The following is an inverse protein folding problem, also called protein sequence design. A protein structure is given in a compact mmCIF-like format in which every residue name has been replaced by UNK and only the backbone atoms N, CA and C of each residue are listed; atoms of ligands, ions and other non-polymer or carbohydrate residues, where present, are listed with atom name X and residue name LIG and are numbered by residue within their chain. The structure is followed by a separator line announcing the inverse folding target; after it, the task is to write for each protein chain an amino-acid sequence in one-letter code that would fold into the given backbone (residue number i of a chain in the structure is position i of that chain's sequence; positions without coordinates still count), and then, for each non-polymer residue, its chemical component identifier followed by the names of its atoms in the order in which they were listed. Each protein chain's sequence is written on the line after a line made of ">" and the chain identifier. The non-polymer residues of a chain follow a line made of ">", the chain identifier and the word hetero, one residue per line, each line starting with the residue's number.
data_IF_446716089151
#
_entry.id   IF_446716089151
#
_cell.length_a   1.000
_cell.length_b   1.000
_cell.length_c   1.000
_cell.angle_alpha   90.00
_cell.angle_beta   90.00
_cell.angle_gamma   90.00
#
_symmetry.space_group_name_H-M   'P 1'
#
loop_
_entity.id
_entity.type
_entity.pdbx_description
1 polymer ?
#
# COMPACT_ATOMS: atom_id res chain seq x y z
N UNK A 1 24.19 -2.21 -12.70
CA UNK A 1 23.34 -2.42 -11.10
C UNK A 1 22.38 -2.53 -11.62
N UNK A 2 21.30 -3.99 -11.09
CA UNK A 2 20.59 -4.30 -11.90
C UNK A 2 19.20 -3.14 -10.99
N UNK A 3 17.98 -2.91 -11.20
CA UNK A 3 16.99 -1.85 -11.11
C UNK A 3 16.01 -2.96 -11.44
N UNK A 4 14.89 -2.69 -9.88
CA UNK A 4 13.40 -3.33 -10.07
C UNK A 4 12.84 -1.90 -10.04
N UNK A 5 11.60 -1.90 -10.83
CA UNK A 5 10.29 -0.93 -10.67
C UNK A 5 9.40 -1.46 -9.78
N UNK A 6 8.87 -1.73 -8.60
CA UNK A 6 7.57 -1.95 -7.85
C UNK A 6 6.61 -1.10 -8.00
N UNK A 7 5.76 -1.65 -8.83
CA UNK A 7 4.52 -0.91 -8.46
C UNK A 7 3.62 -1.97 -7.26
N UNK A 8 2.65 -0.86 -6.95
CA UNK A 8 1.91 -1.48 -5.20
C UNK A 8 0.84 -0.95 -5.32
N UNK A 9 -0.36 -1.37 -4.63
CA UNK A 9 -1.34 -0.28 -3.95
C UNK A 9 -1.26 -0.68 -2.27
N UNK A 10 -1.48 0.61 -1.34
CA UNK A 10 -1.25 0.03 -0.22
C UNK A 10 -2.39 -0.09 1.01
N UNK A 11 -3.36 -0.73 -0.37
CA UNK A 11 -4.75 -1.50 0.37
C UNK A 11 -4.32 -3.16 -0.41
N UNK A 12 -2.97 -3.65 -1.31
CA UNK A 12 -3.94 -4.73 -1.88
C UNK A 12 -3.27 -5.91 -0.06
N UNK A 13 -4.13 -6.73 -0.57
CA UNK A 13 -3.36 -7.93 0.47
C UNK A 13 -2.85 -8.69 -0.47
N UNK A 14 -1.65 -8.79 -1.90
CA UNK A 14 -0.46 -9.31 -2.13
C UNK A 14 0.30 -8.61 -2.23
N UNK A 15 0.54 -7.14 -1.49
CA UNK A 15 1.34 -6.62 -1.48
C UNK A 15 1.47 -6.39 -0.39
N UNK A 16 0.56 -7.21 1.00
CA UNK A 16 1.08 -7.63 2.29
C UNK A 16 2.11 -8.97 2.12
N UNK A 17 1.13 -9.73 1.72
CA UNK A 17 1.32 -11.45 1.62
C UNK A 17 3.21 -11.42 0.90
N UNK A 18 3.42 -9.86 0.19
CA UNK A 18 4.51 -9.83 -0.50
C UNK A 18 5.62 -10.15 0.48
N UNK A 19 5.57 -9.34 1.63
CA UNK A 19 6.41 -8.59 3.19
C UNK A 19 7.29 -8.11 2.74
N UNK A 20 8.55 -8.45 3.05
CA UNK A 20 9.76 -7.65 2.92
C UNK A 20 10.58 -8.83 1.66
N UNK A 21 10.00 -9.23 1.01
CA UNK A 21 11.05 -10.46 0.58
C UNK A 21 11.81 -9.45 -0.83
N UNK A 22 11.11 -8.71 -1.64
CA UNK A 22 11.38 -7.87 -2.29
C UNK A 22 13.08 -7.02 -2.43
N UNK A 23 12.42 -6.89 -0.90
CA UNK A 23 14.01 -5.89 -0.35
C UNK A 23 15.25 -6.99 0.19
N UNK A 24 14.65 -8.32 0.57
CA UNK A 24 15.68 -9.22 1.08
C UNK A 24 16.49 -9.62 -0.50
N UNK A 25 15.43 -9.91 -1.63
CA UNK A 25 16.29 -10.00 -2.89
C UNK A 25 17.16 -9.02 -3.43
N UNK A 26 16.50 -7.82 -3.40
CA UNK A 26 17.52 -6.67 -3.22
C UNK A 26 19.01 -6.61 -3.12
N UNK A 27 18.58 -6.41 -1.48
CA UNK A 27 20.10 -6.55 -0.65
C UNK A 27 21.04 -7.67 -1.09
N UNK A 28 20.42 -9.09 -1.55
CA UNK A 28 21.16 -10.20 -1.64
C UNK A 28 21.87 -9.79 -3.30
N UNK A 29 21.52 -9.07 -3.85
CA UNK A 29 21.91 -8.92 -5.80
C UNK A 29 22.17 -7.48 -5.73
N UNK A 30 22.56 -6.66 -4.94
CA UNK A 30 22.70 -5.20 -4.67
C UNK A 30 22.62 -4.57 -6.07
N UNK A 31 21.11 -5.04 -6.08
CA UNK A 31 19.81 -4.20 -6.98
C UNK A 31 19.11 -3.51 -6.04
N UNK A 32 19.04 -1.93 -7.07
CA UNK A 32 18.06 -0.87 -6.27
C UNK A 32 16.52 -1.15 -6.35
N UNK A 33 15.63 -0.13 -5.69
CA UNK A 33 14.18 -0.63 -5.77
C UNK A 33 13.74 0.91 -6.08
N UNK A 34 12.98 1.30 -6.78
CA UNK A 34 12.16 2.39 -7.19
C UNK A 34 10.44 2.03 -6.91
N UNK A 35 10.12 2.11 -5.46
CA UNK A 35 8.45 2.02 -5.47
C UNK A 35 7.71 3.11 -6.16
N UNK A 36 6.80 2.90 -6.67
CA UNK A 36 5.87 3.27 -7.55
C UNK A 36 4.43 2.95 -6.63
N UNK A 37 3.93 3.64 -5.88
CA UNK A 37 2.67 3.43 -5.53
C UNK A 37 1.30 3.94 -6.69
N UNK A 38 0.55 3.66 -6.77
CA UNK A 38 -0.49 3.33 -7.60
C UNK A 38 -1.92 3.30 -7.23
N UNK A 39 -2.86 3.98 -8.21
CA UNK A 39 -4.28 4.33 -7.75
C UNK A 39 -5.00 2.72 -8.74
N UNK A 40 -5.19 1.73 -7.82
CA UNK A 40 -5.49 0.07 -8.13
C UNK A 40 -6.83 0.28 -8.62
N UNK A 41 -7.77 1.09 -7.82
CA UNK A 41 -9.29 1.38 -8.33
C UNK A 41 -9.46 1.97 -9.80
N UNK A 42 -8.17 2.99 -9.35
CA UNK A 42 -8.39 3.21 -11.57
C UNK A 42 -7.98 2.73 -12.43
N UNK A 43 -6.70 1.76 -11.67
CA UNK A 43 -6.66 0.73 -12.97
C UNK A 43 -7.26 -0.40 -13.49
N UNK A 44 -8.20 -0.78 -12.75
CA UNK A 44 -9.23 -1.38 -12.90
C UNK A 44 -10.23 -1.13 -14.22
N UNK A 45 -10.30 0.26 -14.41
CA UNK A 45 -11.16 1.02 -15.20
C UNK A 45 -10.43 1.10 -16.60
N UNK A 46 -9.10 1.30 -16.64
CA UNK A 46 -8.30 1.85 -17.38
C UNK A 46 -7.93 0.56 -18.02
N UNK A 47 -8.13 -0.86 -17.75
CA UNK A 47 -6.99 -1.88 -18.20
C UNK A 47 -8.32 -2.59 -18.27
N UNK A 48 -9.91 -2.59 -18.57
CA UNK A 48 -10.65 -3.67 -18.45
C UNK A 48 -10.81 -4.44 -17.52
N UNK A 49 -9.63 -4.31 -16.25
CA UNK A 49 -9.83 -5.46 -15.17
C UNK A 49 -11.27 -5.14 -14.37
N UNK A 50 -11.44 -5.96 -13.70
CA UNK A 50 -13.32 -5.98 -12.74
C UNK A 50 -12.60 -5.95 -11.22
N UNK A 51 -12.88 -5.02 -10.67
CA UNK A 51 -12.37 -5.08 -8.94
C UNK A 51 -13.57 -6.28 -8.39
N UNK A 52 -12.63 -6.59 -7.32
CA UNK A 52 -12.86 -7.73 -6.74
C UNK A 52 -14.58 -8.53 -6.32
N UNK A 53 -15.38 -7.42 -6.12
CA UNK A 53 -16.80 -7.00 -5.56
C UNK A 53 -17.99 -7.53 -6.58
N UNK A 54 -17.11 -6.99 -8.46
CA UNK A 54 -17.60 -7.12 -9.20
C UNK A 54 -17.44 -8.74 -9.85
N UNK A 55 -16.57 -9.54 -9.28
CA UNK A 55 -15.65 -10.57 -9.94
C UNK A 55 -17.45 -11.62 -9.62
N UNK A 56 -17.07 -12.81 -10.79
CA UNK A 56 -18.35 -13.63 -10.30
C UNK A 56 -18.00 -14.48 -8.97
N UNK A 57 -18.97 -14.92 -8.37
CA UNK A 57 -18.77 -15.30 -7.26
C UNK A 57 -17.72 -16.96 -6.82
N UNK A 58 -17.57 -17.78 -7.68
CA UNK A 58 -16.57 -18.58 -7.63
C UNK A 58 -14.85 -17.64 -7.78
N UNK A 59 -14.63 -16.63 -8.34
CA UNK A 59 -13.54 -15.95 -8.31
C UNK A 59 -13.00 -15.67 -6.76
N UNK A 60 -14.31 -14.66 -5.97
CA UNK A 60 -14.27 -13.93 -4.93
C UNK A 60 -13.86 -15.38 -3.97
N UNK A 61 -14.66 -16.43 -4.24
CA UNK A 61 -14.48 -17.44 -3.20
C UNK A 61 -12.72 -17.92 -3.36
N UNK A 62 -12.48 -18.09 -4.58
CA UNK A 62 -11.16 -18.55 -4.95
C UNK A 62 -9.97 -17.28 -3.83
N UNK A 63 -10.42 -16.53 -4.29
CA UNK A 63 -9.19 -15.74 -4.29
C UNK A 63 -9.54 -15.67 -2.59
N UNK A 64 -10.46 -15.71 -1.77
CA UNK A 64 -10.23 -16.10 -0.36
C UNK A 64 -9.83 -17.06 0.13
N UNK A 65 -9.59 -18.29 -0.43
CA UNK A 65 -8.51 -19.68 0.10
C UNK A 65 -7.32 -19.34 -0.60
N UNK A 66 -6.87 -18.61 -1.63
CA UNK A 66 -5.65 -18.36 -2.18
C UNK A 66 -4.79 -17.47 -0.95
N UNK A 67 -5.23 -16.45 -0.70
CA UNK A 67 -5.02 -15.77 0.17
C UNK A 67 -4.67 -16.42 1.57
N UNK A 68 -5.48 -17.21 1.95
CA UNK A 68 -5.17 -18.05 3.19
C UNK A 68 -4.14 -18.83 3.17
N UNK A 69 -3.96 -19.51 1.87
CA UNK A 69 -2.88 -20.16 1.67
C UNK A 69 -1.73 -20.17 1.21
N UNK A 70 -1.85 -18.69 0.83
CA UNK A 70 -0.83 -17.81 0.81
C UNK A 70 -0.16 -16.85 1.95
N UNK A 71 -1.07 -16.42 3.19
CA UNK A 71 -0.48 -16.37 4.81
C UNK A 71 -0.16 -17.26 5.32
N UNK A 72 -0.53 -18.85 4.93
CA UNK A 72 0.09 -19.85 5.87
C UNK A 72 1.69 -20.00 5.43
N UNK A 73 1.68 -19.81 3.65
CA UNK A 73 2.93 -20.43 3.23
C UNK A 73 4.10 -19.11 3.27
N UNK A 74 3.76 -18.15 4.11
CA UNK A 74 4.88 -17.27 4.34
C UNK A 74 4.74 -17.17 5.77
N UNK A 75 3.89 -17.79 6.40
CA UNK A 75 3.79 -17.20 8.27
C UNK A 75 3.49 -16.06 8.46
N UNK A 76 2.38 -15.68 8.00
CA UNK A 76 1.93 -14.09 7.89
C UNK A 76 0.76 -13.89 7.96
N UNK A 77 0.18 -12.99 9.64
CA UNK A 77 -0.94 -13.54 9.83
C UNK A 77 -2.05 -12.42 9.17
N UNK A 78 -3.45 -12.83 8.67
CA UNK A 78 -4.07 -12.44 7.98
C UNK A 78 -5.31 -12.62 8.30
N UNK A 79 -5.90 -11.17 8.66
CA UNK A 79 -7.65 -11.27 8.74
C UNK A 79 -8.46 -11.26 6.80
N UNK A 80 -8.75 -12.54 6.48
CA UNK A 80 -9.41 -12.13 5.12
C UNK A 80 -10.63 -11.72 4.89
N UNK A 81 -11.16 -10.79 5.91
CA UNK A 81 -12.25 -9.90 5.98
C UNK A 81 -12.12 -8.74 6.79
N UNK A 82 -11.15 -8.06 6.76
CA UNK A 82 -10.45 -6.84 7.67
C UNK A 82 -11.85 -5.66 7.40
N UNK A 83 -11.97 -5.30 8.61
CA UNK A 83 -13.17 -4.21 9.12
C UNK A 83 -13.28 -3.38 8.03
N UNK A 84 -11.92 -2.38 8.02
CA UNK A 84 -12.24 -1.27 6.54
C UNK A 84 -11.47 -1.63 5.32
N UNK A 85 -11.66 -2.67 4.74
CA UNK A 85 -11.42 -3.12 3.26
C UNK A 85 -12.38 -2.96 2.23
N UNK A 86 -12.66 -2.40 1.46
CA UNK A 86 -11.36 -1.80 0.62
C UNK A 86 -11.82 0.04 1.46
N UNK A 87 -11.31 0.76 1.82
CA UNK A 87 -10.81 1.95 2.29
C UNK A 87 -10.42 2.43 1.08
N UNK A 88 -10.05 4.35 1.72
CA UNK A 88 -9.43 5.37 0.84
C UNK A 88 -8.13 4.80 0.73
N UNK A 89 -7.41 4.72 -0.54
CA UNK A 89 -6.07 4.07 0.19
C UNK A 89 -4.81 5.57 -0.24
N UNK A 90 -5.71 6.61 -0.89
CA UNK A 90 -4.98 7.66 -1.37
C UNK A 90 -4.38 8.83 -0.30
N UNK A 91 -4.94 8.70 0.76
CA UNK A 91 -3.73 9.51 1.68
C UNK A 91 -2.55 8.95 2.22
N UNK A 92 -2.82 7.33 2.62
CA UNK A 92 -1.46 6.51 2.84
C UNK A 92 -0.29 6.84 1.58
N UNK A 93 -0.75 6.45 0.45
CA UNK A 93 -0.25 6.37 -0.89
C UNK A 93 0.78 7.88 -1.14
N UNK A 94 -0.26 9.33 -0.84
CA UNK A 94 0.34 10.60 -1.03
C UNK A 94 1.46 10.53 -0.03
N UNK A 95 1.44 10.09 1.35
CA UNK A 95 2.44 9.72 2.57
C UNK A 95 3.20 9.14 2.17
N UNK A 96 3.05 7.84 1.44
CA UNK A 96 4.62 7.03 0.90
C UNK A 96 5.42 7.90 -0.03
N UNK A 97 4.72 8.73 -1.12
CA UNK A 97 5.43 9.51 -2.31
C UNK A 97 6.27 10.71 -1.11
N UNK A 98 5.50 11.41 -0.47
CA UNK A 98 6.43 12.33 0.54
C UNK A 98 7.39 11.55 1.49
N UNK A 99 7.20 10.60 2.06
CA UNK A 99 8.40 9.98 2.65
C UNK A 99 9.81 9.71 1.88
N UNK A 100 9.19 8.86 0.06
CA UNK A 100 10.25 8.84 -0.79
C UNK A 100 11.00 9.85 -1.28
N UNK A 101 10.19 11.17 -0.99
CA UNK A 101 10.98 12.29 -1.33
C UNK A 101 11.71 13.06 -0.40
N UNK A 102 11.74 12.93 0.97
CA UNK A 102 12.49 13.10 2.37
C UNK A 102 13.00 12.12 2.32
N UNK A 103 13.21 11.02 1.98
CA UNK A 103 14.32 10.20 2.38
C UNK A 103 14.27 9.67 3.80
N UNK A 104 15.63 9.35 4.29
CA UNK A 104 15.69 9.09 5.63
C UNK A 104 15.08 7.57 6.74
N UNK A 105 14.52 7.42 6.24
CA UNK A 105 14.00 6.39 6.80
C UNK A 105 13.95 4.59 5.62
N UNK A 106 12.52 4.12 6.25
CA UNK A 106 12.81 2.32 5.20
C UNK A 106 11.63 2.18 4.49
N UNK A 107 11.65 2.73 3.13
CA UNK A 107 10.33 2.57 2.25
C UNK A 107 9.64 0.89 2.20
N UNK A 108 10.88 -0.03 2.46
CA UNK A 108 10.11 -1.47 2.23
C UNK A 108 9.26 -1.56 3.83
N UNK A 109 9.85 -1.12 4.33
CA UNK A 109 8.73 -1.47 5.90
C UNK A 109 7.51 -0.17 5.97
N UNK A 110 7.45 0.49 5.55
CA UNK A 110 6.54 1.58 5.46
C UNK A 110 5.04 1.01 4.37
N UNK A 111 5.91 0.68 3.41
CA UNK A 111 5.15 -0.23 2.32
C UNK A 111 4.18 -1.67 2.70
N UNK A 112 4.87 -1.69 3.57
CA UNK A 112 4.61 -3.34 4.40
C UNK A 112 3.74 -3.19 5.99
N UNK A 113 4.44 -1.89 6.54
CA UNK A 113 3.18 -1.42 7.51
C UNK A 113 2.29 -0.82 7.20
N UNK A 114 1.83 -0.07 5.92
CA UNK A 114 0.44 0.45 5.68
C UNK A 114 -0.40 -0.73 5.74
N UNK A 115 -0.30 -1.69 4.53
CA UNK A 115 -0.69 -3.17 4.06
C UNK A 115 -1.03 -3.76 5.38
N UNK A 116 -0.22 -3.73 6.38
CA UNK A 116 -0.02 -4.94 7.66
C UNK A 116 -1.13 -4.07 8.58
N UNK A 117 -1.45 -2.69 8.27
CA UNK A 117 -2.34 -2.18 9.55
C UNK A 117 -3.31 -2.39 9.03
N UNK A 118 -3.93 -2.50 7.64
CA UNK A 118 -5.17 -3.57 6.79
C UNK A 118 -5.86 -4.38 7.07
N UNK A 119 -4.05 -5.64 6.88
CA UNK A 119 -4.86 -6.93 6.42
C UNK A 119 -4.82 -7.94 8.19
N UNK A 120 -3.87 -7.39 8.51
CA UNK A 120 -3.65 -7.83 10.20
C UNK A 120 -3.88 -7.44 11.43
N UNK A 121 -3.96 -5.91 11.33
CA UNK A 121 -3.88 -5.09 12.86
C UNK A 121 -5.44 -4.33 12.62
N UNK A 122 -6.43 -4.68 12.03
CA UNK A 122 -7.90 -3.86 11.55
C UNK A 122 -7.39 -2.84 11.90
N UNK A 123 -7.12 -2.06 10.99
CA UNK A 123 -6.71 -0.52 10.95
C UNK A 123 -6.91 -0.04 9.89
N UNK A 124 -7.81 1.29 9.58
CA UNK A 124 -7.69 2.39 8.10
C UNK A 124 -6.47 3.15 8.24
N UNK A 125 -6.44 2.80 7.00
CA UNK A 125 -5.05 3.74 6.46
C UNK A 125 -5.32 5.07 5.64
N UNK A 126 -7.14 5.34 6.05
CA UNK A 126 -7.70 6.59 5.34
C UNK A 126 -7.08 7.74 6.38
N UNK A 127 -6.94 7.04 7.89
CA UNK A 127 -6.97 8.22 8.93
C UNK A 127 -5.43 8.60 9.34
N UNK A 128 -5.15 9.38 9.51
CA UNK A 128 -4.36 10.63 9.71
C UNK A 128 -2.70 9.80 10.67
N UNK A 129 -3.90 9.46 11.94
CA UNK A 129 -3.14 8.56 13.04
C UNK A 129 -2.45 7.49 12.78
N UNK A 130 -3.40 6.75 11.48
CA UNK A 130 -2.81 5.30 11.09
C UNK A 130 -1.87 5.35 10.30
N UNK A 131 -1.86 6.42 9.55
CA UNK A 131 -0.27 6.92 8.59
C UNK A 131 0.86 7.42 9.43
N UNK A 132 0.20 8.19 10.66
CA UNK A 132 1.88 8.88 11.26
C UNK A 132 2.26 7.80 12.14
N UNK A 133 1.30 6.65 12.84
CA UNK A 133 2.07 5.09 13.54
C UNK A 133 2.89 4.72 12.45
N UNK A 134 2.69 4.50 10.98
CA UNK A 134 3.05 3.81 9.82
C UNK A 134 4.61 4.27 9.81
N UNK A 135 4.22 5.57 9.47
CA UNK A 135 5.28 6.53 9.37
C UNK A 135 6.55 6.80 10.36
N UNK A 136 6.18 6.88 11.78
CA UNK A 136 7.12 6.89 12.29
C UNK A 136 8.12 4.84 12.96
N UNK A 137 6.99 4.34 12.75
CA UNK A 137 7.45 2.63 12.96
C UNK A 137 8.57 2.51 11.37
N UNK A 138 8.54 3.15 10.60
CA UNK A 138 9.41 3.15 9.36
C UNK A 138 10.70 4.10 8.91
N UNK A 139 10.30 4.87 10.48
CA UNK A 139 11.99 5.87 10.41
C UNK A 139 11.54 7.02 10.10
N UNK A 140 10.25 7.64 9.63
CA UNK A 140 10.27 8.68 9.01
C UNK A 140 9.15 9.54 10.01
N UNK A 141 9.47 10.84 9.14
CA UNK A 141 8.93 12.01 9.99
C UNK A 141 7.21 11.92 10.05
N UNK A 142 6.29 11.49 11.09
CA UNK A 142 4.87 11.26 11.10
C UNK A 142 4.14 12.99 10.65
N UNK A 143 4.77 14.27 10.69
CA UNK A 143 3.88 15.09 9.76
C UNK A 143 3.87 14.94 8.33
N UNK A 144 4.49 14.00 7.65
CA UNK A 144 4.71 13.55 6.14
C UNK A 144 3.22 12.71 6.05
N UNK A 145 2.53 12.64 7.13
CA UNK A 145 0.91 12.54 6.62
C UNK A 145 0.26 13.48 5.90
N UNK A 146 0.78 14.53 6.91
CA UNK A 146 -0.11 16.25 5.99
C UNK A 146 0.53 16.33 4.49
N UNK A 147 0.58 15.93 4.04
CA UNK A 147 0.41 16.51 2.52
C UNK A 147 -0.84 17.60 1.86
N UNK A 148 -0.11 18.45 1.86
CA UNK A 148 -1.51 19.45 1.96
C UNK A 148 -2.02 19.91 0.52
N UNK A 149 -2.24 18.46 0.69
CA UNK A 149 -3.13 17.65 -1.17
C UNK A 149 -4.77 18.93 -1.68
N UNK A 150 -4.88 19.91 -0.30
CA UNK A 150 -6.09 20.42 -0.43
C UNK A 150 -5.88 21.96 -0.94
N UNK A 151 -4.21 21.95 -0.38
CA UNK A 151 -4.17 24.09 -0.25
C UNK A 151 -3.86 24.23 -1.79
N UNK A 152 -3.52 23.17 -2.81
CA UNK A 152 -2.82 23.73 -4.19
C UNK A 152 -4.47 23.97 -5.08
N UNK A 153 -5.51 23.86 -4.78
CA UNK A 153 -6.77 23.97 -5.31
C UNK A 153 -7.38 25.50 -4.87
N UNK A 154 -6.72 26.60 -4.98
CA UNK A 154 -7.29 27.88 -5.03
C UNK A 154 -8.31 27.93 -6.18
N UNK A 155 -9.45 28.14 -6.39
CA UNK A 155 -10.19 28.58 -7.51
C UNK A 155 -9.18 30.09 -7.89
N UNK A 156 -8.30 30.36 -8.96
CA UNK A 156 -8.24 30.94 -9.67
C UNK A 156 -9.75 31.55 -10.46
N UNK A 157 -10.25 32.56 -9.40
CA UNK A 157 -11.46 33.47 -10.19
C UNK A 157 -10.37 34.73 -10.99
N UNK A 158 -10.46 33.80 -12.29
CA UNK A 158 -10.17 35.02 -13.44
C UNK A 158 -11.72 35.72 -13.43
N UNK A 159 -11.75 36.64 -13.56
CA UNK A 159 -12.75 38.15 -14.20
C UNK A 159 -13.80 37.50 -15.36
#
# INVERSE_FOLDING_TARGET
>A
MAHIDYYFATISPYTYLAGTGLEEIAAKHGATIAYKPFDIMALFGRTGGIPPKERHRNRQKYRLQDMARSAKKVGMPLNLQPAYWPTNMAPSSYAFIAAQNAGGGDLGALAHGFTRAVWAEERDIAQDDVIRDCLTAAGFDPSLAIVDCWKARKPTRAI
#
